data_IF_829835424617
#
_entry.id   IF_829835424617
#
_cell.length_a   1.000
_cell.length_b   1.000
_cell.length_c   1.000
_cell.angle_alpha   90.00
_cell.angle_beta   90.00
_cell.angle_gamma   90.00
#
_symmetry.space_group_name_H-M   'P 1'
#
loop_
_entity.id
_entity.type
_entity.pdbx_description
1 polymer ?
#
# COMPACT_ATOMS: atom_id res chain seq x y z
N UNK A 1 67.38 28.83 8.28
CA UNK A 1 66.17 28.89 8.66
C UNK A 1 64.90 27.86 7.79
N UNK A 2 64.01 26.85 8.82
CA UNK A 2 63.45 26.04 8.19
C UNK A 2 62.36 26.28 8.20
N UNK A 3 61.87 26.39 6.27
CA UNK A 3 60.63 26.60 6.29
C UNK A 3 59.51 25.52 6.94
N UNK A 4 58.55 25.46 7.45
CA UNK A 4 57.43 24.34 7.63
C UNK A 4 56.34 24.87 6.42
N UNK A 5 56.20 23.61 5.60
CA UNK A 5 55.35 23.66 4.93
C UNK A 5 53.85 22.83 5.39
N UNK A 6 52.67 23.80 5.60
CA UNK A 6 51.79 23.08 6.49
C UNK A 6 50.94 22.45 4.84
N UNK A 7 50.76 21.49 5.30
CA UNK A 7 50.08 20.15 4.10
C UNK A 7 48.35 20.58 4.29
N UNK A 8 47.88 21.14 2.99
CA UNK A 8 46.41 21.59 2.90
C UNK A 8 45.67 20.07 2.75
N UNK A 9 45.19 19.68 3.68
CA UNK A 9 44.35 18.79 3.33
C UNK A 9 43.25 18.73 2.90
N UNK A 10 43.09 18.72 1.35
CA UNK A 10 41.83 18.87 0.81
C UNK A 10 41.29 17.38 1.22
N UNK A 11 39.70 17.38 1.81
CA UNK A 11 38.64 16.84 2.39
C UNK A 11 38.07 16.73 0.60
N UNK A 12 37.97 15.24 0.14
CA UNK A 12 37.10 14.90 -0.74
C UNK A 12 35.79 14.48 -0.29
N UNK A 13 35.12 15.66 -0.16
CA UNK A 13 33.44 15.00 0.45
C UNK A 13 32.52 14.39 -0.97
N UNK A 14 33.04 12.71 -0.80
CA UNK A 14 32.11 12.42 -1.51
C UNK A 14 30.53 12.44 -1.25
N UNK A 15 29.89 13.11 -1.84
CA UNK A 15 28.50 12.62 -1.39
C UNK A 15 27.94 11.50 -2.32
N UNK A 16 28.03 10.45 -1.26
CA UNK A 16 27.40 9.05 -1.91
C UNK A 16 26.11 9.28 -2.11
N UNK A 17 25.16 9.59 -3.15
CA UNK A 17 23.63 9.78 -3.14
C UNK A 17 23.09 8.37 -3.12
N UNK A 18 22.37 8.01 -2.04
CA UNK A 18 21.87 7.00 -1.71
C UNK A 18 20.58 6.33 -2.99
N UNK A 19 21.00 5.48 -3.41
CA UNK A 19 19.91 4.84 -4.50
C UNK A 19 18.58 4.83 -3.95
N UNK A 20 17.79 5.58 -3.78
CA UNK A 20 16.15 5.44 -3.08
C UNK A 20 15.55 5.61 -4.46
N UNK A 21 14.13 5.01 -3.86
CA UNK A 21 13.12 4.87 -4.59
C UNK A 21 12.22 6.09 -4.18
N UNK A 22 11.20 6.86 -4.83
CA UNK A 22 10.33 7.96 -4.50
C UNK A 22 9.15 7.45 -5.09
N UNK A 23 8.13 7.43 -3.72
CA UNK A 23 7.18 7.07 -4.05
C UNK A 23 6.11 8.01 -3.86
N UNK A 24 5.36 9.29 -4.63
CA UNK A 24 4.52 10.37 -4.53
C UNK A 24 3.27 9.58 -4.66
N UNK A 25 2.84 9.36 -3.34
CA UNK A 25 0.98 9.61 -2.92
C UNK A 25 0.34 10.63 -3.01
N UNK A 26 -0.62 10.28 -3.90
CA UNK A 26 -1.58 11.76 -4.13
C UNK A 26 -2.76 11.03 -4.05
N UNK A 27 -3.50 11.64 -3.31
CA UNK A 27 -4.63 11.66 -3.00
C UNK A 27 -6.02 12.36 -3.84
N UNK A 28 -6.55 11.53 -4.81
CA UNK A 28 -7.57 12.13 -6.07
C UNK A 28 -9.14 11.72 -5.64
N UNK A 29 -8.82 11.46 -4.65
CA UNK A 29 -10.51 11.34 -3.82
C UNK A 29 -11.17 12.88 -3.49
N UNK A 30 -11.61 12.57 -3.31
CA UNK A 30 -12.54 14.26 -2.72
C UNK A 30 -12.74 14.41 -1.05
N UNK A 31 -12.41 13.25 -0.60
CA UNK A 31 -12.53 13.21 1.04
C UNK A 31 -10.81 12.95 1.06
N UNK A 32 -10.80 13.35 2.80
CA UNK A 32 -9.20 12.79 3.36
C UNK A 32 -8.88 11.32 3.42
N UNK A 33 -7.96 10.99 3.24
CA UNK A 33 -7.56 9.15 3.74
C UNK A 33 -6.37 9.47 4.59
N UNK A 34 -6.17 8.30 4.81
CA UNK A 34 -4.91 8.27 5.83
C UNK A 34 -4.21 7.10 5.52
N UNK A 35 -3.98 6.92 4.31
CA UNK A 35 -2.03 5.73 3.75
C UNK A 35 -1.92 5.04 5.20
N UNK A 36 -2.13 4.01 5.09
CA UNK A 36 -1.05 3.09 6.14
C UNK A 36 0.55 2.37 5.19
N UNK A 37 0.85 2.15 5.88
CA UNK A 37 2.23 1.56 5.66
C UNK A 37 3.00 0.73 6.30
N UNK A 38 3.00 -0.64 6.05
CA UNK A 38 3.55 -1.84 5.99
C UNK A 38 4.82 -2.20 5.09
N UNK A 39 6.02 -2.16 6.25
CA UNK A 39 7.11 -2.82 5.69
C UNK A 39 6.99 -4.09 5.17
N UNK A 40 7.61 -4.98 4.32
CA UNK A 40 8.23 -6.50 4.42
C UNK A 40 9.52 -6.62 5.40
N UNK A 41 9.52 -8.25 6.13
CA UNK A 41 10.14 -8.16 6.55
C UNK A 41 11.73 -8.02 6.53
N UNK A 42 12.36 -7.45 7.60
CA UNK A 42 13.26 -6.70 8.13
C UNK A 42 14.23 -5.56 7.22
N UNK A 43 13.11 -4.63 6.86
CA UNK A 43 12.69 -3.47 5.92
C UNK A 43 12.21 -2.63 6.90
N UNK A 44 12.64 -1.39 7.08
CA UNK A 44 12.46 -0.34 7.98
C UNK A 44 10.99 0.21 6.86
N UNK A 45 10.03 0.43 8.65
CA UNK A 45 8.75 1.28 8.50
C UNK A 45 8.93 2.52 8.18
N UNK A 46 8.28 3.13 7.06
CA UNK A 46 8.17 4.65 6.27
C UNK A 46 7.05 5.15 7.29
N UNK A 47 7.49 6.52 7.54
CA UNK A 47 6.22 7.15 7.54
C UNK A 47 5.53 6.92 8.97
N UNK A 48 6.75 6.26 9.69
CA UNK A 48 5.88 5.52 10.96
C UNK A 48 4.58 4.44 10.93
N UNK A 49 4.37 4.20 9.54
CA UNK A 49 3.59 3.11 9.08
C UNK A 49 2.13 3.97 8.88
N UNK A 50 2.09 5.60 8.86
CA UNK A 50 1.23 5.96 8.53
C UNK A 50 1.04 7.80 8.93
N UNK A 51 0.14 8.38 7.35
CA UNK A 51 -0.08 9.70 7.06
C UNK A 51 -1.11 9.90 6.60
N UNK A 52 -1.49 11.05 7.37
CA UNK A 52 -2.94 12.24 6.92
C UNK A 52 -2.57 12.91 5.06
N UNK A 53 -3.44 12.34 4.24
CA UNK A 53 -3.23 13.44 3.32
C UNK A 53 -4.87 13.38 3.09
N UNK A 54 -5.02 14.86 2.87
CA UNK A 54 -6.06 15.59 2.11
C UNK A 54 -6.90 15.49 0.82
N UNK A 55 -7.87 15.34 0.37
CA UNK A 55 -8.35 15.78 -0.87
C UNK A 55 -7.12 16.74 -1.41
N UNK A 56 -6.87 16.14 -2.96
CA UNK A 56 -5.67 16.83 -3.77
C UNK A 56 -4.32 16.84 -3.60
N UNK A 57 -3.87 16.34 -2.42
CA UNK A 57 -2.92 16.71 -1.49
C UNK A 57 -2.09 14.96 -2.33
N UNK A 58 -0.66 15.50 -2.12
CA UNK A 58 0.37 14.39 -2.40
C UNK A 58 1.93 14.83 -1.75
N UNK A 59 2.27 13.41 -1.20
CA UNK A 59 3.32 13.77 -0.40
C UNK A 59 4.72 12.70 -1.24
N UNK A 60 5.86 12.82 -1.20
CA UNK A 60 6.86 12.18 -1.25
C UNK A 60 7.41 11.30 -0.19
N UNK A 61 7.55 10.27 -0.23
CA UNK A 61 8.08 9.16 0.52
C UNK A 61 9.51 8.26 0.15
N UNK A 62 10.29 8.99 0.18
CA UNK A 62 11.83 8.36 0.13
C UNK A 62 11.70 6.39 0.83
N UNK A 63 11.89 5.82 -0.29
CA UNK A 63 11.88 4.15 0.24
C UNK A 63 13.87 4.09 0.22
N UNK A 64 14.46 3.10 1.11
CA UNK A 64 15.79 2.81 0.59
C UNK A 64 15.83 1.52 -0.43
N UNK A 65 16.75 1.54 -1.17
CA UNK A 65 17.64 0.51 -2.40
C UNK A 65 16.73 -0.79 -1.88
N UNK A 66 16.09 -1.96 -2.44
CA UNK A 66 15.10 -2.91 -1.97
C UNK A 66 14.34 -3.34 -1.04
N UNK A 67 13.45 -1.86 -1.25
CA UNK A 67 12.68 -2.40 -0.03
C UNK A 67 11.22 -2.79 -0.52
N UNK A 68 10.39 -3.15 0.34
CA UNK A 68 9.31 -4.07 -0.06
C UNK A 68 8.14 -3.82 0.78
N UNK A 69 7.08 -4.21 0.81
CA UNK A 69 6.04 -3.43 1.73
C UNK A 69 4.78 -2.55 0.57
N UNK A 70 3.77 -3.22 1.42
CA UNK A 70 2.57 -2.27 0.84
C UNK A 70 1.65 -0.93 1.57
N UNK A 71 1.06 -0.16 0.45
CA UNK A 71 0.43 0.58 0.91
C UNK A 71 -1.36 0.13 0.38
N UNK A 72 -2.03 1.29 1.83
CA UNK A 72 -3.42 0.95 1.64
C UNK A 72 -3.97 2.67 2.54
N UNK A 73 -4.87 2.59 1.72
CA UNK A 73 -6.28 3.63 2.04
C UNK A 73 -7.03 3.62 3.29
N UNK A 74 -6.72 4.49 4.28
CA UNK A 74 -8.04 4.42 5.34
C UNK A 74 -9.19 5.29 5.81
N UNK A 75 -10.07 5.28 5.55
CA UNK A 75 -11.39 5.95 5.62
C UNK A 75 -11.92 6.20 6.51
N UNK A 76 -12.87 7.58 6.92
CA UNK A 76 -13.60 8.10 8.08
C UNK A 76 -12.81 7.64 8.85
N UNK A 77 -11.47 8.18 9.25
CA UNK A 77 -10.80 8.21 10.33
C UNK A 77 -10.91 9.37 11.23
N UNK A 78 -11.04 9.10 12.71
CA UNK A 78 -11.30 10.19 13.48
C UNK A 78 -9.93 9.69 14.82
N UNK A 79 -8.61 11.13 14.68
CA UNK A 79 -7.91 11.11 15.75
C UNK A 79 -7.99 11.94 16.59
N UNK A 80 -7.34 11.89 17.61
CA UNK A 80 -7.34 13.05 19.35
C UNK A 80 -5.43 13.32 18.42
N UNK A 81 -5.09 14.53 19.55
CA UNK A 81 -4.39 15.00 19.07
C UNK A 81 -2.69 14.16 19.44
N UNK A 82 -3.38 13.33 20.43
CA UNK A 82 -1.93 11.91 20.49
C UNK A 82 -1.91 10.83 19.40
N UNK A 83 -2.55 11.21 18.30
CA UNK A 83 -3.32 10.33 16.94
C UNK A 83 -3.40 8.84 17.42
N UNK A 84 -4.52 8.90 18.77
CA UNK A 84 -5.22 7.66 19.08
C UNK A 84 -6.70 8.31 18.16
N UNK A 85 -7.15 6.97 17.77
CA UNK A 85 -8.81 6.92 17.36
C UNK A 85 -8.87 5.53 16.68
N UNK A 86 -9.70 5.83 15.52
CA UNK A 86 -10.34 4.78 14.41
C UNK A 86 -10.86 5.24 12.86
N UNK A 87 -10.26 4.21 12.39
CA UNK A 87 -10.81 4.41 11.25
C UNK A 87 -12.16 3.37 10.24
N UNK A 88 -13.00 3.94 9.63
CA UNK A 88 -14.00 2.95 9.36
C UNK A 88 -13.33 1.84 8.03
N UNK A 89 -12.82 1.97 7.70
CA UNK A 89 -11.82 1.23 6.91
C UNK A 89 -10.54 1.08 7.05
N UNK A 90 -9.61 -0.09 7.14
CA UNK A 90 -8.40 -0.02 6.86
C UNK A 90 -7.76 0.07 8.06
N UNK A 91 -8.69 -0.27 9.33
CA UNK A 91 -7.27 0.28 10.68
C UNK A 91 -6.32 -0.27 10.84
N UNK A 92 -5.33 0.47 11.57
CA UNK A 92 -4.22 -0.43 11.84
C UNK A 92 -3.98 -0.47 13.54
N UNK A 93 -5.18 -0.64 14.48
CA UNK A 93 -4.93 -0.99 15.62
C UNK A 93 -5.78 0.81 16.38
N UNK A 94 -6.45 0.97 15.75
CA UNK A 94 -6.95 2.53 16.15
C UNK A 94 -5.78 3.46 16.85
N UNK A 95 -5.00 3.78 15.60
CA UNK A 95 -3.93 4.94 15.89
C UNK A 95 -3.30 5.47 14.37
N UNK A 96 -3.14 6.34 14.57
CA UNK A 96 -2.52 7.08 12.93
C UNK A 96 -1.47 6.44 12.74
N UNK A 97 -0.43 6.30 13.03
CA UNK A 97 0.77 5.74 13.03
C UNK A 97 0.84 4.08 12.94
N UNK A 98 0.99 3.47 11.93
CA UNK A 98 0.39 1.91 12.04
C UNK A 98 1.70 1.50 12.82
N UNK A 99 2.68 2.00 12.40
CA UNK A 99 4.16 1.35 13.02
C UNK A 99 4.26 -0.34 13.15
N UNK A 100 4.50 -0.58 12.05
CA UNK A 100 4.45 -1.99 11.09
C UNK A 100 3.19 -2.91 11.47
N UNK A 101 1.67 -2.70 12.07
CA UNK A 101 0.67 -3.22 11.88
C UNK A 101 -0.19 -2.99 10.68
N UNK A 102 -0.32 -4.59 9.89
CA UNK A 102 -1.35 -4.33 8.49
C UNK A 102 -2.77 -3.37 8.81
N UNK A 103 -3.25 -2.91 7.98
CA UNK A 103 -4.66 -2.86 7.75
C UNK A 103 -5.74 -3.93 8.38
N UNK A 104 -6.55 -3.85 8.84
CA UNK A 104 -8.11 -4.46 8.79
C UNK A 104 -8.60 -4.87 8.11
N UNK A 105 -8.81 -5.67 7.48
CA UNK A 105 -9.07 -5.65 5.69
C UNK A 105 -10.97 -5.61 5.90
N UNK A 106 -11.58 -5.16 4.88
CA UNK A 106 -11.02 -5.34 3.65
C UNK A 106 -10.86 -3.92 3.42
N UNK A 107 -9.18 -4.49 2.45
CA UNK A 107 -8.28 -3.13 2.15
C UNK A 107 -7.66 -3.60 0.87
N UNK A 108 -7.67 -2.19 -0.30
CA UNK A 108 -7.20 -2.09 -1.71
C UNK A 108 -5.66 -2.15 -0.97
N UNK A 109 -5.07 -3.12 -1.67
CA UNK A 109 -3.58 -2.68 -1.56
C UNK A 109 -2.58 -2.44 -2.45
N UNK A 110 -1.48 -1.50 -2.28
CA UNK A 110 -0.27 -1.24 -3.30
C UNK A 110 0.56 -1.84 -3.05
N UNK A 111 0.96 -3.09 -3.29
CA UNK A 111 2.34 -3.95 -3.18
C UNK A 111 3.48 -3.77 -3.78
N UNK A 112 4.70 -3.70 -3.45
CA UNK A 112 5.78 -2.85 -4.20
C UNK A 112 6.89 -4.29 -3.62
N UNK A 113 7.85 -4.97 -4.41
CA UNK A 113 9.35 -5.13 -3.66
C UNK A 113 10.28 -4.85 -5.20
N UNK A 114 11.37 -4.18 -4.18
CA UNK A 114 11.86 -2.98 -5.28
C UNK A 114 13.70 -3.84 -5.55
N UNK A 115 14.29 -4.14 -6.61
CA UNK A 115 15.53 -4.35 -6.41
C UNK A 115 15.65 -5.84 -5.95
N UNK A 116 14.89 -6.55 -7.44
CA UNK A 116 15.22 -8.14 -6.83
C UNK A 116 14.88 -8.70 -8.21
N UNK A 117 16.01 -9.07 -9.25
CA UNK A 117 16.68 -7.36 -9.77
C UNK A 117 15.73 -6.33 -10.21
N UNK A 118 14.63 -7.02 -11.29
CA UNK A 118 13.42 -6.17 -11.41
C UNK A 118 12.31 -5.42 -10.13
N UNK A 119 12.16 -4.50 -10.63
CA UNK A 119 11.11 -3.89 -9.49
C UNK A 119 9.71 -4.95 -10.18
N UNK A 120 9.15 -5.40 -8.96
CA UNK A 120 8.07 -5.69 -8.94
C UNK A 120 6.67 -5.29 -7.96
N UNK A 121 5.56 -4.83 -8.75
CA UNK A 121 4.54 -3.98 -7.98
C UNK A 121 3.23 -4.71 -8.47
N UNK A 122 2.17 -4.47 -8.02
CA UNK A 122 0.80 -4.98 -8.19
C UNK A 122 -0.37 -4.07 -7.26
N UNK A 123 -1.64 -4.03 -7.66
CA UNK A 123 -3.01 -3.61 -6.91
C UNK A 123 -3.54 -5.06 -6.75
N UNK A 124 -3.30 -5.43 -5.20
CA UNK A 124 -4.06 -6.38 -4.97
C UNK A 124 -5.77 -6.21 -4.59
N UNK A 125 -6.71 -6.88 -4.59
CA UNK A 125 -7.76 -7.18 -3.79
C UNK A 125 -7.84 -8.75 -3.25
N UNK A 126 -6.92 -8.98 -2.95
CA UNK A 126 -6.82 -10.39 -2.28
C UNK A 126 -7.73 -10.09 -0.70
N UNK A 127 -7.43 -9.08 -0.55
CA UNK A 127 -7.46 -8.77 0.95
C UNK A 127 -9.03 -7.66 1.06
N UNK A 128 -9.79 -7.63 -0.54
CA UNK A 128 -10.84 -7.10 -0.42
C UNK A 128 -10.64 -5.55 -0.93
N UNK A 129 -11.42 -4.92 -1.26
CA UNK A 129 -11.46 -3.20 -1.55
C UNK A 129 -12.17 -2.61 -0.81
N UNK A 130 -11.73 -1.23 -0.76
CA UNK A 130 -12.34 -0.01 -0.14
C UNK A 130 -12.31 1.50 -1.11
N UNK A 131 -10.98 1.59 -1.07
CA UNK A 131 -10.62 2.52 -2.32
C UNK A 131 -10.17 2.58 -3.55
N UNK A 132 -10.41 2.48 -5.04
CA UNK A 132 -9.36 2.70 -5.76
C UNK A 132 -8.23 3.36 -5.81
N UNK A 133 -7.23 2.71 -6.60
CA UNK A 133 -5.95 2.79 -6.22
C UNK A 133 -5.49 2.53 -8.08
N UNK A 134 -4.27 3.69 -8.35
CA UNK A 134 -3.44 2.97 -8.95
C UNK A 134 -2.06 3.31 -8.49
N UNK A 135 -1.34 2.49 -9.65
CA UNK A 135 0.52 2.61 -9.33
C UNK A 135 0.58 3.28 -10.87
N UNK A 136 1.81 4.17 -11.10
CA UNK A 136 2.14 4.62 -12.13
C UNK A 136 3.67 4.95 -12.10
N UNK A 137 4.19 4.31 -12.78
CA UNK A 137 5.82 3.98 -12.83
C UNK A 137 5.69 5.30 -13.12
N UNK A 138 7.38 6.04 -12.89
CA UNK A 138 7.81 7.10 -13.22
C UNK A 138 9.55 6.93 -13.58
N UNK A 139 9.63 6.98 -14.69
CA UNK A 139 11.41 6.32 -14.98
C UNK A 139 11.78 5.07 -15.27
N UNK A 140 12.32 4.22 -14.49
CA UNK A 140 12.77 3.26 -15.13
C UNK A 140 13.14 1.90 -16.69
N UNK A 141 13.02 1.37 -16.77
CA UNK A 141 13.36 0.53 -17.91
C UNK A 141 12.70 -0.37 -18.19
N UNK A 142 12.19 -1.43 -19.11
CA UNK A 142 11.50 -2.31 -19.30
C UNK A 142 10.00 -1.88 -18.83
N UNK A 143 8.92 -3.17 -18.45
CA UNK A 143 7.85 -3.11 -18.92
C UNK A 143 6.89 -1.49 -18.43
N UNK A 144 7.45 -1.32 -17.19
CA UNK A 144 6.77 -0.54 -16.52
C UNK A 144 5.61 -0.27 -16.41
N UNK A 145 4.34 -0.77 -17.01
CA UNK A 145 2.76 -1.07 -16.71
C UNK A 145 2.54 0.00 -16.08
N UNK A 146 1.36 0.66 -16.06
CA UNK A 146 0.55 1.44 -15.16
C UNK A 146 -0.09 -0.04 -14.32
N UNK A 147 -0.80 0.14 -13.10
CA UNK A 147 -1.58 -0.86 -12.77
C UNK A 147 -2.72 -0.12 -12.00
N UNK A 148 -3.99 -0.63 -12.29
CA UNK A 148 -5.16 0.09 -11.40
C UNK A 148 -6.14 -0.90 -10.97
N UNK A 149 -6.88 -0.38 -10.47
CA UNK A 149 -8.14 -0.97 -9.74
C UNK A 149 -9.21 0.62 -9.79
N UNK A 150 -10.01 0.74 -10.78
CA UNK A 150 -10.15 2.36 -10.14
C UNK A 150 -12.10 2.01 -11.02
N UNK A 151 -12.35 1.17 -10.96
CA UNK A 151 -14.00 1.01 -10.53
C UNK A 151 -14.47 1.25 -9.61
N UNK A 152 -15.58 1.93 -9.13
CA UNK A 152 -16.23 2.05 -7.58
C UNK A 152 -16.50 0.50 -6.97
N UNK A 153 -15.61 -0.62 -7.18
CA UNK A 153 -16.16 -1.62 -6.51
C UNK A 153 -17.48 -1.55 -5.44
N UNK A 154 -17.73 -0.78 -4.53
CA UNK A 154 -18.55 -0.37 -3.88
C UNK A 154 -19.82 -0.61 -4.02
N UNK A 155 -19.97 -0.16 -5.48
CA UNK A 155 -21.52 0.08 -6.11
C UNK A 155 -21.88 -1.57 -6.23
N UNK A 156 -20.80 -2.16 -6.71
CA UNK A 156 -21.12 -3.68 -7.82
C UNK A 156 -20.94 -4.73 -6.23
N UNK A 157 -20.55 -4.03 -5.63
CA UNK A 157 -20.01 -5.37 -4.48
C UNK A 157 -21.29 -6.10 -4.31
N UNK A 158 -20.92 -7.29 -4.55
CA UNK A 158 -22.24 -8.62 -4.29
C UNK A 158 -22.84 -8.27 -2.45
N UNK A 159 -23.80 -8.84 -2.22
CA UNK A 159 -24.61 -8.26 -0.77
C UNK A 159 -23.86 -8.98 0.14
N UNK A 160 -23.41 -10.42 0.45
CA UNK A 160 -22.59 -11.66 1.04
C UNK A 160 -20.90 -10.73 1.12
N UNK A 161 -20.32 -9.74 0.44
CA UNK A 161 -19.59 -9.60 0.42
C UNK A 161 -19.62 -7.61 0.86
N UNK A 162 -20.69 -7.31 1.27
CA UNK A 162 -20.73 -5.62 1.84
C UNK A 162 -20.31 -5.99 2.79
N UNK A 163 -19.38 -4.59 3.19
CA UNK A 163 -19.08 -4.29 4.77
C UNK A 163 -19.73 -2.71 4.23
N UNK A 164 -20.94 -2.57 5.44
CA UNK A 164 -21.91 -1.04 5.93
C UNK A 164 -21.18 -0.48 6.93
N UNK A 165 -21.32 1.02 6.20
CA UNK A 165 -21.31 1.85 7.42
C UNK A 165 -22.18 2.89 7.06
N UNK A 166 -23.13 2.64 8.22
CA UNK A 166 -24.62 4.04 8.42
C UNK A 166 -25.37 3.69 6.99
N UNK A 167 -25.37 2.74 6.30
CA UNK A 167 -26.29 2.18 5.42
C UNK A 167 -25.91 2.07 4.01
N UNK A 168 -24.81 2.28 3.91
CA UNK A 168 -24.25 2.83 2.58
C UNK A 168 -22.54 1.42 2.56
N UNK A 169 -22.75 1.08 1.11
CA UNK A 169 -21.35 -0.18 1.21
C UNK A 169 -20.15 0.87 1.49
N UNK A 170 -19.41 0.72 2.27
CA UNK A 170 -17.99 1.26 2.27
C UNK A 170 -16.36 0.18 2.10
N UNK A 171 -16.91 -0.44 2.00
CA UNK A 171 -15.99 -1.99 1.75
C UNK A 171 -16.27 -2.77 1.07
N UNK A 172 -15.31 -3.89 0.15
CA UNK A 172 -15.79 -5.65 -0.23
C UNK A 172 -14.89 -6.35 0.00
N UNK A 173 -15.57 -7.03 0.83
CA UNK A 173 -14.69 -8.58 1.65
C UNK A 173 -14.39 -9.22 -0.01
N UNK A 174 -13.01 -9.75 0.05
CA UNK A 174 -13.05 -11.08 -1.23
C UNK A 174 -13.39 -12.12 -0.70
N UNK A 175 -13.58 -13.37 -1.20
CA UNK A 175 -14.47 -14.24 -1.14
C UNK A 175 -13.73 -15.35 0.18
N UNK A 176 -12.90 -15.25 0.29
CA UNK A 176 -11.83 -15.51 0.89
C UNK A 176 -12.37 -15.26 2.22
N UNK A 177 -12.07 -14.11 2.36
CA UNK A 177 -12.84 -13.23 3.71
C UNK A 177 -13.74 -13.50 4.41
N UNK A 178 -14.99 -13.83 3.35
CA UNK A 178 -16.15 -14.15 3.44
C UNK A 178 -17.15 -15.50 3.85
N UNK A 179 -16.25 -16.18 3.15
CA UNK A 179 -16.30 -17.76 3.27
C UNK A 179 -14.96 -18.52 4.19
N UNK A 180 -14.02 -18.40 3.91
CA UNK A 180 -13.12 -18.82 4.54
C UNK A 180 -12.92 -20.47 4.47
N UNK A 181 -12.61 -20.53 2.74
CA UNK A 181 -12.84 -21.92 2.33
C UNK A 181 -11.80 -22.34 1.73
N UNK A 182 -10.89 -23.46 1.52
CA UNK A 182 -9.51 -23.62 0.63
C UNK A 182 -9.53 -22.98 -1.17
N UNK A 183 -11.00 -22.96 -2.00
CA UNK A 183 -11.17 -22.79 -2.82
C UNK A 183 -10.85 -21.10 -3.02
N UNK A 184 -11.53 -20.43 -2.06
CA UNK A 184 -11.51 -19.30 -2.28
C UNK A 184 -10.01 -18.65 -1.80
N UNK A 185 -9.56 -19.46 -0.58
CA UNK A 185 -8.41 -18.90 -0.41
C UNK A 185 -7.27 -19.24 -0.68
N UNK A 186 -7.12 -19.95 -2.06
CA UNK A 186 -6.20 -20.67 -2.89
C UNK A 186 -5.24 -21.59 -1.29
N UNK A 187 -5.73 -22.42 -0.71
CA UNK A 187 -5.14 -23.48 0.71
C UNK A 187 -5.00 -24.89 0.38
N UNK A 188 -4.37 -25.44 0.82
CA UNK A 188 -4.25 -26.86 1.16
C UNK A 188 -4.56 -27.62 -0.56
N UNK A 189 -5.55 -28.36 -0.88
CA UNK A 189 -5.46 -28.80 -1.93
C UNK A 189 -5.51 -27.71 -3.30
N UNK A 190 -5.79 -26.40 -2.68
CA UNK A 190 -5.97 -25.46 -4.10
C UNK A 190 -4.92 -24.65 -3.78
N UNK A 191 -3.81 -24.96 -3.02
CA UNK A 191 -2.44 -24.12 -2.95
C UNK A 191 -1.78 -23.55 -4.37
N UNK A 192 -1.85 -24.70 -5.21
CA UNK A 192 -0.96 -24.41 -6.59
C UNK A 192 -1.78 -23.64 -7.37
N UNK A 193 -1.20 -22.42 -8.42
CA UNK A 193 -1.65 -21.51 -9.39
C UNK A 193 -2.53 -22.95 -10.01
N UNK A 194 -2.50 -23.79 -10.36
CA UNK A 194 -3.01 -24.81 -11.48
C UNK A 194 -4.47 -24.75 -10.68
N UNK A 195 -4.51 -24.87 -9.10
CA UNK A 195 -5.68 -25.89 -8.47
C UNK A 195 -6.69 -24.46 -8.20
N UNK A 196 -5.60 -23.28 -7.55
CA UNK A 196 -6.76 -22.29 -7.34
C UNK A 196 -7.46 -21.94 -8.89
N UNK A 197 -8.81 -22.04 -9.22
CA UNK A 197 -9.71 -21.10 -10.12
C UNK A 197 -10.19 -19.82 -9.68
N UNK A 198 -10.11 -19.67 -10.68
CA UNK A 198 -10.63 -18.19 -10.98
C UNK A 198 -12.67 -18.31 -10.57
N UNK A 199 -12.97 -17.96 -9.63
CA UNK A 199 -14.41 -18.00 -9.09
C UNK A 199 -15.51 -17.01 -9.86
N UNK A 200 -17.06 -16.58 -9.66
CA UNK A 200 -17.45 -15.89 -9.85
C UNK A 200 -17.12 -14.36 -9.02
N UNK A 201 -16.80 -14.90 -7.80
CA UNK A 201 -16.59 -13.65 -7.07
C UNK A 201 -15.08 -12.68 -7.44
N UNK A 202 -14.24 -13.85 -8.15
CA UNK A 202 -12.61 -13.04 -8.20
C UNK A 202 -13.21 -12.25 -10.04
N UNK A 203 -13.70 -13.10 -10.23
CA UNK A 203 -14.55 -12.49 -12.00
C UNK A 203 -14.50 -10.72 -11.75
N UNK A 204 -15.93 -10.48 -10.56
CA UNK A 204 -16.19 -9.33 -10.03
C UNK A 204 -14.91 -8.49 -9.99
N UNK A 205 -14.21 -8.89 -9.14
CA UNK A 205 -13.06 -7.78 -8.80
C UNK A 205 -11.96 -7.82 -9.84
N UNK A 206 -12.10 -8.87 -10.59
CA UNK A 206 -10.94 -8.67 -11.99
C UNK A 206 -11.80 -7.14 -13.12
N UNK A 207 -12.53 -7.20 -13.13
CA UNK A 207 -13.95 -6.50 -14.34
C UNK A 207 -13.74 -4.93 -13.39
N UNK A 208 -12.99 -4.87 -12.48
CA UNK A 208 -13.13 -3.10 -11.66
C UNK A 208 -11.46 -2.63 -11.99
#
# INVERSE_FOLDING_TARGET
>A
MAVWHLPLLLALISFSGTDAAIFTLENKCKETIWPGILAGSGKPVLMNGGVRLNAGENIKIEAPKGWSGRFWPRTGCTFDQSGNGKCVTGDCGAKLNCNGAGGEPPVSLAEFTLDSPEDFYDVSLVDGYNVPMSIIPSGGTGRCKSVSCVSDLNTKCPEDLQQKDTGRVVACKSACMAFNTPEYCCTGAFGGPNTCKPTNYSKIFKES
#
